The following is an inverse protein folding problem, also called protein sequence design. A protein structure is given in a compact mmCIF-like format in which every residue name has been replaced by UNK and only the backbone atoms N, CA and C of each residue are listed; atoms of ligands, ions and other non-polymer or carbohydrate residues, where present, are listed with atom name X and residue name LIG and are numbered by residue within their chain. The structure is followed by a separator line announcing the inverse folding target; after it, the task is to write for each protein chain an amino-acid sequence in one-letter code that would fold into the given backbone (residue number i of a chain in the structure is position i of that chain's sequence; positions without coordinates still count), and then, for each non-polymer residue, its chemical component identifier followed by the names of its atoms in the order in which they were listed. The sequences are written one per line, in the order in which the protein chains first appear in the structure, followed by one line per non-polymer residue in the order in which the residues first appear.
data_IF_470300535870
#
_entry.id   IF_470300535870
#
_cell.length_a   1.000
_cell.length_b   1.000
_cell.length_c   1.000
_cell.angle_alpha   90.00
_cell.angle_beta   90.00
_cell.angle_gamma   90.00
#
_symmetry.space_group_name_H-M   'P 1'
#
loop_
_entity.id
_entity.type
_entity.pdbx_description
1 polymer ?
#
# COMPACT_ATOMS: atom_id res chain seq x y z
N UNK A 1 -3.52 12.79 -21.28
CA UNK A 1 -2.02 13.51 -20.85
C UNK A 1 -1.28 11.97 -20.77
N UNK A 2 -0.03 11.71 -21.74
CA UNK A 2 0.72 10.78 -21.40
C UNK A 2 1.53 11.43 -20.55
N UNK A 3 2.44 10.46 -19.75
CA UNK A 3 3.41 11.19 -18.66
C UNK A 3 4.91 10.78 -19.80
N UNK A 4 5.88 11.69 -18.95
CA UNK A 4 7.35 12.34 -19.05
C UNK A 4 7.82 11.08 -19.42
N UNK A 5 8.46 10.86 -20.70
CA UNK A 5 8.95 9.37 -20.95
C UNK A 5 11.06 9.22 -19.49
N UNK A 6 10.86 10.61 -19.09
CA UNK A 6 12.13 10.21 -18.17
C UNK A 6 11.38 9.74 -17.00
N UNK A 7 10.46 9.90 -16.60
CA UNK A 7 9.85 9.24 -15.50
C UNK A 7 9.83 7.72 -15.39
N UNK A 8 10.64 6.71 -14.56
CA UNK A 8 10.33 5.40 -14.39
C UNK A 8 8.76 4.82 -14.74
N UNK A 9 9.42 3.55 -15.48
CA UNK A 9 8.41 3.38 -15.90
C UNK A 9 7.59 2.40 -14.67
N UNK A 10 6.12 2.67 -14.62
CA UNK A 10 5.35 1.87 -13.71
C UNK A 10 5.52 0.26 -13.88
N UNK A 11 6.19 -0.17 -12.68
CA UNK A 11 5.86 -1.71 -12.69
C UNK A 11 4.75 -2.28 -12.43
N UNK A 12 3.81 -2.23 -13.90
CA UNK A 12 2.71 -2.97 -13.52
C UNK A 12 2.06 -4.46 -12.84
N UNK A 13 3.66 -5.10 -12.46
CA UNK A 13 3.47 -6.51 -12.05
C UNK A 13 2.91 -6.36 -10.58
N UNK A 14 2.10 -7.46 -10.03
CA UNK A 14 1.82 -7.48 -8.68
C UNK A 14 2.94 -7.17 -7.69
N UNK A 15 3.82 -7.09 -7.71
CA UNK A 15 5.22 -7.02 -6.95
C UNK A 15 5.40 -5.15 -7.44
N UNK A 16 5.20 -4.74 -8.11
CA UNK A 16 5.27 -3.09 -7.93
C UNK A 16 4.40 -2.51 -7.62
N UNK A 17 2.93 -2.79 -7.94
CA UNK A 17 1.66 -2.70 -7.12
C UNK A 17 1.82 -2.40 -5.51
N UNK A 18 2.52 -3.66 -5.15
CA UNK A 18 2.71 -4.11 -3.77
C UNK A 18 3.81 -2.93 -2.93
N UNK A 19 4.80 -3.14 -3.96
CA UNK A 19 6.14 -1.75 -3.57
C UNK A 19 5.31 -0.47 -3.53
N UNK A 20 4.43 0.17 -4.57
CA UNK A 20 4.00 1.25 -4.53
C UNK A 20 3.01 1.83 -3.48
N UNK A 21 1.93 0.79 -3.34
CA UNK A 21 0.73 0.68 -2.20
C UNK A 21 1.93 1.03 -0.54
N UNK A 22 3.14 -0.13 -0.49
CA UNK A 22 3.68 0.31 1.17
C UNK A 22 4.33 1.45 0.73
N UNK A 23 5.18 1.86 -0.55
CA UNK A 23 5.63 3.28 -0.13
C UNK A 23 4.44 4.77 -0.16
N UNK A 24 3.61 4.36 -0.28
CA UNK A 24 2.72 5.08 0.07
C UNK A 24 2.19 5.80 1.04
N UNK A 25 1.50 3.98 1.87
CA UNK A 25 0.86 4.11 3.36
C UNK A 25 2.44 4.73 3.91
N UNK A 26 3.83 4.37 3.67
CA UNK A 26 4.88 4.59 4.47
C UNK A 26 5.15 6.09 4.43
N UNK A 27 5.06 6.61 3.35
CA UNK A 27 5.53 8.16 3.52
C UNK A 27 4.30 8.86 3.60
N UNK A 28 3.28 9.00 3.18
CA UNK A 28 2.11 10.18 3.33
C UNK A 28 1.10 9.74 4.43
N UNK A 29 0.33 8.05 5.02
CA UNK A 29 -0.21 8.35 5.81
C UNK A 29 0.67 7.29 7.37
N UNK A 30 1.48 6.89 7.34
CA UNK A 30 2.46 6.32 8.54
C UNK A 30 3.16 7.49 9.38
N UNK A 31 2.24 8.13 10.49
CA UNK A 31 2.98 8.95 11.23
C UNK A 31 3.05 8.60 12.86
N UNK A 32 3.49 9.36 13.45
CA UNK A 32 4.10 9.42 15.00
C UNK A 32 3.00 9.73 15.69
N UNK A 33 2.23 8.63 16.94
CA UNK A 33 1.60 8.68 17.92
C UNK A 33 1.64 8.92 19.03
N UNK A 34 1.63 9.51 20.19
CA UNK A 34 1.73 9.22 21.67
C UNK A 34 1.04 8.05 21.79
N UNK A 35 1.63 6.88 22.03
CA UNK A 35 1.24 5.56 23.18
C UNK A 35 1.35 5.78 24.40
N UNK A 36 0.13 5.85 25.03
CA UNK A 36 -0.01 5.86 26.28
C UNK A 36 0.82 5.36 27.63
N UNK A 37 1.39 3.92 26.93
CA UNK A 37 2.41 2.99 27.98
C UNK A 37 3.46 3.11 26.92
N UNK A 38 3.79 3.31 25.74
CA UNK A 38 5.14 2.86 24.97
C UNK A 38 5.94 4.41 24.65
N UNK A 39 4.88 5.49 24.98
CA UNK A 39 5.69 6.66 24.22
C UNK A 39 5.32 6.65 22.72
N UNK A 40 6.04 7.88 22.09
CA UNK A 40 6.12 7.34 20.44
C UNK A 40 6.37 6.63 20.04
N UNK A 41 5.26 6.17 19.00
CA UNK A 41 5.28 4.96 18.33
C UNK A 41 4.92 5.74 16.79
N UNK A 42 5.07 4.64 15.79
CA UNK A 42 4.69 5.52 14.33
C UNK A 42 3.56 3.92 14.02
N UNK A 43 2.66 4.88 13.38
CA UNK A 43 1.36 4.11 13.20
C UNK A 43 0.83 4.61 11.75
N UNK A 44 0.06 3.25 11.41
CA UNK A 44 -0.47 3.59 10.30
C UNK A 44 -1.90 3.35 10.69
N UNK A 45 -3.06 4.30 10.60
CA UNK A 45 -4.58 4.53 10.97
C UNK A 45 -5.33 4.62 9.78
N UNK A 46 -5.76 3.55 9.17
CA UNK A 46 -7.04 3.39 8.45
C UNK A 46 -7.96 4.06 8.38
N UNK A 47 -8.48 4.55 9.67
CA UNK A 47 -9.36 5.28 10.17
C UNK A 47 -11.23 4.85 9.50
N UNK A 48 -10.91 3.34 10.10
CA UNK A 48 -11.79 2.75 9.28
C UNK A 48 -12.21 3.04 8.27
N UNK A 49 -11.79 3.54 6.82
CA UNK A 49 -11.71 4.43 5.40
C UNK A 49 -11.83 2.89 4.80
N UNK A 50 -12.98 2.63 3.95
CA UNK A 50 -12.82 1.53 2.81
C UNK A 50 -11.31 1.06 1.69
N UNK A 51 -10.97 2.79 1.74
CA UNK A 51 -9.95 3.17 0.48
C UNK A 51 -8.56 2.25 1.11
N UNK A 52 -8.53 2.50 2.64
CA UNK A 52 -6.98 2.63 3.30
C UNK A 52 -7.57 1.46 4.00
N UNK A 53 -8.17 1.27 4.37
CA UNK A 53 -8.87 -0.45 5.20
C UNK A 53 -8.32 -1.74 3.80
N UNK A 54 -8.91 -1.17 2.97
CA UNK A 54 -8.37 -2.13 1.82
C UNK A 54 -6.90 -2.37 1.07
N UNK A 55 -6.36 -1.24 0.99
CA UNK A 55 -4.76 -1.04 1.32
C UNK A 55 -3.92 -1.72 2.94
N UNK A 56 -4.40 -1.14 3.91
CA UNK A 56 -4.48 -2.27 4.96
C UNK A 56 -4.04 -3.49 4.91
N UNK A 57 -5.37 -4.05 4.33
CA UNK A 57 -5.55 -5.73 4.62
C UNK A 57 -4.31 -6.48 3.24
N UNK A 58 -3.80 -5.29 2.84
CA UNK A 58 -3.49 -6.21 1.31
C UNK A 58 -1.79 -5.93 1.72
N UNK A 59 -1.48 -5.27 2.66
CA UNK A 59 -0.39 -5.06 2.66
C UNK A 59 0.19 -5.96 4.63
N UNK A 60 -1.04 -6.53 5.02
CA UNK A 60 -1.07 -7.04 6.46
C UNK A 60 -0.50 -8.99 5.44
N UNK A 61 -1.95 -9.03 4.65
CA UNK A 61 -1.56 -10.12 4.00
C UNK A 61 -0.07 -10.44 3.44
N UNK A 62 0.51 -9.56 2.71
CA UNK A 62 1.85 -9.63 2.43
C UNK A 62 2.91 -10.09 3.12
N UNK A 63 2.97 -9.46 4.74
CA UNK A 63 3.89 -9.30 5.94
C UNK A 63 4.54 -7.93 5.85
N UNK A 64 4.04 -6.74 5.21
CA UNK A 64 4.45 -5.78 5.59
C UNK A 64 4.13 -5.28 6.95
N UNK A 65 2.69 -5.08 7.65
CA UNK A 65 2.55 -4.64 8.10
C UNK A 65 2.07 -5.36 8.86
N UNK A 66 1.38 -5.39 10.57
CA UNK A 66 0.71 -5.73 11.71
C UNK A 66 -0.02 -4.83 12.31
N UNK A 67 -1.56 -5.49 12.95
CA UNK A 67 -2.68 -4.45 13.42
C UNK A 67 -1.76 -4.85 15.24
N UNK A 68 -2.22 -3.72 15.25
CA UNK A 68 -1.74 -3.28 16.69
C UNK A 68 -3.09 -3.54 18.11
N UNK A 69 -4.10 -3.65 17.11
CA UNK A 69 -5.44 -3.38 17.78
C UNK A 69 -6.69 -4.54 17.06
N UNK A 70 -7.88 -4.69 18.33
CA UNK A 70 -8.12 -5.69 17.51
C UNK A 70 -9.51 -5.81 16.40
N UNK A 71 -9.48 -4.26 16.51
CA UNK A 71 -10.33 -4.10 14.92
C UNK A 71 -9.99 -4.05 13.80
N UNK A 72 -8.98 -4.10 14.18
CA UNK A 72 -7.84 -4.19 12.43
C UNK A 72 -7.42 -2.63 12.00
N UNK A 73 -7.95 -1.83 12.35
CA UNK A 73 -7.49 0.08 12.71
C UNK A 73 -6.11 0.28 12.13
N UNK A 74 -5.93 0.39 13.48
CA UNK A 74 -4.23 0.42 13.54
C UNK A 74 -3.22 -0.51 13.44
N UNK A 75 -2.03 -0.05 12.78
CA UNK A 75 -0.74 -0.73 12.13
C UNK A 75 0.18 -0.61 12.18
N UNK A 76 1.25 -1.24 12.19
CA UNK A 76 2.84 -0.93 11.98
C UNK A 76 3.40 -2.00 11.37
N UNK A 77 4.29 -0.71 10.83
CA UNK A 77 5.50 -1.39 9.79
C UNK A 77 6.66 -2.47 10.52
N UNK A 78 6.20 -4.01 9.65
CA UNK A 78 7.20 -4.94 10.37
C UNK A 78 8.68 -4.74 9.65
N UNK A 79 8.77 -3.82 8.83
CA UNK A 79 9.98 -4.07 8.11
C UNK A 79 10.68 -2.23 7.77
N UNK A 80 11.57 -2.10 7.43
CA UNK A 80 12.09 -0.31 7.01
C UNK A 80 11.68 -0.14 5.56
N UNK A 81 11.88 0.50 4.76
CA UNK A 81 11.60 1.10 3.45
C UNK A 81 12.75 0.53 2.52
N UNK A 82 13.48 0.17 3.09
CA UNK A 82 15.11 -0.77 2.40
C UNK A 82 14.42 -2.34 2.26
N UNK A 83 13.62 -3.11 3.05
CA UNK A 83 13.39 -4.24 2.91
C UNK A 83 12.40 -4.29 2.17
N UNK A 84 11.63 -3.35 1.69
CA UNK A 84 10.42 -3.38 1.03
C UNK A 84 10.47 -4.52 -0.09
N UNK A 85 11.78 -4.40 -0.73
CA UNK A 85 11.86 -5.37 -1.88
C UNK A 85 11.83 -6.58 -1.86
N UNK A 86 12.31 -7.16 -0.51
CA UNK A 86 12.22 -8.48 -0.16
C UNK A 86 10.95 -9.05 0.60
N UNK A 87 10.11 -7.78 1.17
CA UNK A 87 9.32 -8.63 1.34
C UNK A 87 7.79 -8.78 0.69
N UNK A 88 8.27 -7.50 -0.36
CA UNK A 88 7.11 -8.01 -1.54
C UNK A 88 8.16 -9.40 -2.94
N UNK A 89 8.80 -9.75 -2.74
CA UNK A 89 9.55 -11.13 -3.00
C UNK A 89 9.29 -12.36 -2.50
N UNK A 90 8.40 -12.13 -1.08
CA UNK A 90 8.35 -12.93 -0.04
C UNK A 90 7.28 -13.98 -1.03
N UNK A 91 7.47 -15.09 -0.14
CA UNK A 91 6.69 -16.43 -0.27
C UNK A 91 5.25 -15.83 0.07
N UNK A 92 4.59 -14.67 1.25
CA UNK A 92 2.97 -14.28 1.22
C UNK A 92 2.63 -13.36 0.23
N UNK A 93 3.73 -12.34 -0.15
CA UNK A 93 3.00 -12.00 -0.99
C UNK A 93 3.15 -12.45 -2.41
N UNK A 94 3.75 -13.32 -2.59
CA UNK A 94 3.63 -14.36 -4.02
C UNK A 94 2.30 -14.81 -3.60
N UNK A 95 1.78 -15.48 -2.98
CA UNK A 95 0.00 -16.10 -2.70
C UNK A 95 -0.63 -15.34 -2.57
N UNK A 96 -0.85 -14.13 -2.71
CA UNK A 96 -1.92 -12.86 -3.10
C UNK A 96 -2.11 -12.81 -4.53
N UNK A 97 -3.48 -13.25 -4.39
CA UNK A 97 -4.20 -13.15 -5.82
C UNK A 97 -4.17 -11.23 -5.84
N UNK A 98 -3.41 -11.45 -7.61
CA UNK A 98 -3.03 -9.74 -7.94
C UNK A 98 -4.14 -8.92 -8.15
N UNK A 99 -5.26 -9.37 -8.38
CA UNK A 99 -6.87 -8.71 -8.62
C UNK A 99 -7.07 -8.22 -7.02
N UNK A 100 -7.08 -8.76 -6.11
CA UNK A 100 -6.82 -8.01 -4.54
C UNK A 100 -5.86 -6.72 -4.78
N UNK A 101 -4.59 -6.74 -4.80
CA UNK A 101 -3.73 -5.95 -5.05
C UNK A 101 -3.98 -4.98 -6.21
N UNK A 102 -4.44 -5.40 -7.13
CA UNK A 102 -4.99 -4.63 -8.16
C UNK A 102 -6.03 -3.45 -7.45
N UNK A 103 -7.50 -3.96 -6.77
CA UNK A 103 -8.49 -3.21 -6.76
C UNK A 103 -7.95 -2.50 -5.25
N UNK A 104 -6.84 -2.63 -4.56
CA UNK A 104 -6.20 -2.11 -3.43
C UNK A 104 -6.00 -0.93 -4.14
N UNK A 105 -4.90 -0.67 -4.92
CA UNK A 105 -4.36 0.38 -5.70
C UNK A 105 -5.26 1.09 -6.30
N UNK A 106 -6.43 1.14 -7.45
CA UNK A 106 -7.43 1.34 -7.93
C UNK A 106 -8.14 2.59 -7.02
N UNK A 107 -8.62 1.41 -5.75
CA UNK A 107 -9.17 2.48 -4.63
C UNK A 107 -8.51 3.31 -3.88
N UNK A 108 -7.34 3.22 -3.68
CA UNK A 108 -6.48 4.19 -3.17
C UNK A 108 -6.15 5.38 -3.82
N UNK A 109 -6.06 5.49 -5.40
CA UNK A 109 -6.28 5.99 -6.13
C UNK A 109 -7.14 6.98 -6.10
N UNK A 110 -8.25 6.81 -6.79
CA UNK A 110 -9.59 7.13 -6.65
C UNK A 110 -9.95 7.98 -5.32
N UNK A 111 -10.18 7.24 -4.54
CA UNK A 111 -10.61 7.54 -3.08
C UNK A 111 -10.54 8.82 -2.63
N UNK A 112 -11.15 8.92 -1.75
CA UNK A 112 -11.35 10.44 -0.50
C UNK A 112 -9.83 10.84 -0.13
N UNK A 113 -8.73 9.91 -0.22
CA UNK A 113 -7.64 9.91 0.82
C UNK A 113 -6.01 10.45 -0.29
N UNK A 114 -5.13 11.08 0.11
CA UNK A 114 -3.90 11.28 -0.51
C UNK A 114 -2.92 10.15 -0.87
N UNK A 115 -2.95 10.14 -2.71
CA UNK A 115 -2.37 8.89 -2.90
C UNK A 115 -0.80 9.59 -3.53
N UNK A 116 0.17 8.49 -3.97
CA UNK A 116 1.58 9.16 -4.93
C UNK A 116 1.35 8.81 -6.01
N UNK A 117 2.10 9.62 -6.83
CA UNK A 117 1.77 9.75 -8.06
C UNK A 117 2.17 8.36 -9.21
N UNK A 118 2.83 7.76 -8.07
CA UNK A 118 3.43 5.86 -8.61
C UNK A 118 1.62 5.15 -8.33
N UNK A 119 0.93 5.60 -7.60
CA UNK A 119 -0.25 5.06 -6.93
C UNK A 119 -1.49 5.29 -8.26
N UNK A 120 -1.66 6.66 -8.53
CA UNK A 120 -2.20 7.07 -9.77
C UNK A 120 -1.85 6.81 -11.15
N UNK A 121 -0.85 6.41 -11.39
CA UNK A 121 -0.34 5.98 -12.29
C UNK A 121 -0.55 4.58 -12.67
N UNK A 122 -0.52 4.19 -11.61
CA UNK A 122 -0.81 2.30 -11.45
C UNK A 122 -2.26 2.63 -11.55
N UNK A 123 -2.97 2.82 -11.15
CA UNK A 123 -4.44 3.02 -11.56
C UNK A 123 -4.64 2.96 -12.43
N UNK A 124 -4.30 4.43 -13.43
CA UNK A 124 -4.92 4.60 -14.60
C UNK A 124 -4.46 3.57 -15.56
N UNK A 125 -3.57 2.39 -15.51
CA UNK A 125 -2.84 1.71 -16.61
C UNK A 125 -3.86 0.16 -16.16
N UNK A 126 -4.16 -0.21 -14.82
CA UNK A 126 -5.09 -1.12 -14.08
C UNK A 126 -6.65 -0.95 -14.74
N UNK A 127 -7.13 0.35 -15.14
CA UNK A 127 -8.22 0.65 -15.70
C UNK A 127 -8.67 0.53 -16.97
N UNK A 128 -7.29 0.87 -17.78
CA UNK A 128 -7.05 1.08 -19.57
C UNK A 128 -6.49 -0.76 -20.11
N UNK A 129 -6.36 -1.39 -19.56
CA UNK A 129 -6.30 -3.20 -19.52
C UNK A 129 -7.64 -3.78 -19.65
N UNK A 130 -7.76 -4.28 -21.14
CA UNK A 130 -9.14 -5.27 -21.34
C UNK A 130 -8.57 -6.10 -20.02
N UNK A 131 -9.99 -6.81 -19.88
CA UNK A 131 -10.27 -8.28 -19.24
C UNK A 131 -9.70 -9.28 -19.68
N UNK A 132 -8.92 -9.58 -19.95
CA UNK A 132 -8.75 -10.87 -20.88
C UNK A 132 -9.56 -12.24 -20.26
#
# INVERSE_FOLDING_TARGET
MDFPPWLPKSDYSKRGMLLELARCIFEMHYREEIHAVRGPIRTFDNMCNGDLERAASVLQMSGFIQYIDDIGRRSVFLCEPYEFEGVADSKMANEIDAEIVREAVIRLANGNVRSSLGIQKLAKEATNEPRS
#
